data_IF_912609878191
#
_entry.id   IF_912609878191
#
_cell.length_a   1.000
_cell.length_b   1.000
_cell.length_c   1.000
_cell.angle_alpha   90.00
_cell.angle_beta   90.00
_cell.angle_gamma   90.00
#
_symmetry.space_group_name_H-M   'P 1'
#
loop_
_entity.id
_entity.type
_entity.pdbx_description
1 polymer ?
#
# COMPACT_ATOMS: atom_id res chain seq x y z
N UNK A 1 10.79 10.73 -29.50
CA UNK A 1 9.52 10.18 -28.29
C UNK A 1 8.62 10.72 -28.30
N UNK A 2 7.93 9.33 -28.37
CA UNK A 2 6.23 9.35 -29.18
C UNK A 2 5.74 9.23 -27.39
N UNK A 3 4.87 10.29 -27.32
CA UNK A 3 4.08 10.52 -25.89
C UNK A 3 2.75 10.51 -26.68
N UNK A 4 2.64 8.90 -25.83
CA UNK A 4 1.13 8.35 -25.41
C UNK A 4 0.22 9.03 -24.43
N UNK A 5 -0.71 9.42 -24.76
CA UNK A 5 -2.45 9.45 -24.16
C UNK A 5 -2.94 8.86 -24.17
N UNK A 6 -3.26 8.36 -22.93
CA UNK A 6 -4.22 7.47 -22.35
C UNK A 6 -5.51 8.21 -21.73
N UNK A 7 -5.89 8.52 -22.90
CA UNK A 7 -7.72 9.09 -21.99
C UNK A 7 -8.40 7.60 -21.05
N UNK A 8 -8.94 9.04 -20.27
CA UNK A 8 -9.58 8.45 -18.91
C UNK A 8 -11.20 9.01 -19.20
N UNK A 9 -11.28 7.88 -19.40
CA UNK A 9 -13.04 8.26 -19.35
C UNK A 9 -14.00 8.24 -18.11
N UNK A 10 -12.92 8.18 -17.06
CA UNK A 10 -13.95 8.18 -15.53
C UNK A 10 -14.72 9.75 -15.61
N UNK A 11 -15.58 9.89 -15.45
CA UNK A 11 -16.43 10.86 -15.51
C UNK A 11 -16.18 12.41 -15.65
N UNK A 12 -16.23 13.12 -16.85
CA UNK A 12 -15.79 14.48 -17.18
C UNK A 12 -16.42 15.33 -15.96
N UNK A 13 -17.61 14.97 -15.32
CA UNK A 13 -18.48 16.08 -14.47
C UNK A 13 -17.66 16.23 -12.83
N UNK A 14 -16.97 15.38 -12.18
CA UNK A 14 -16.46 15.16 -11.19
C UNK A 14 -14.89 15.47 -11.15
N UNK A 15 -13.98 16.24 -11.78
CA UNK A 15 -12.89 16.29 -12.29
C UNK A 15 -12.10 17.27 -10.74
N UNK A 16 -12.81 16.90 -9.51
CA UNK A 16 -12.08 18.65 -8.82
C UNK A 16 -11.48 17.61 -7.40
N UNK A 17 -11.29 15.94 -7.57
CA UNK A 17 -10.96 15.15 -6.32
C UNK A 17 -10.94 13.91 -6.97
N UNK A 18 -10.62 13.87 -7.93
CA UNK A 18 -9.78 12.51 -8.19
C UNK A 18 -8.19 12.13 -8.06
N UNK A 19 -8.19 10.84 -7.16
CA UNK A 19 -6.33 10.92 -7.38
C UNK A 19 -6.28 9.66 -8.64
N UNK A 20 -5.41 9.37 -8.95
CA UNK A 20 -4.99 8.55 -9.51
C UNK A 20 -3.55 7.56 -9.15
N UNK A 21 -2.98 6.57 -9.43
CA UNK A 21 -1.74 6.03 -9.87
C UNK A 21 -1.89 4.91 -10.84
N UNK A 22 -0.70 4.86 -11.20
CA UNK A 22 -0.25 3.34 -12.03
C UNK A 22 1.40 2.43 -11.44
N UNK A 23 1.20 1.57 -12.19
CA UNK A 23 2.10 0.28 -12.14
C UNK A 23 2.28 0.03 -13.33
N UNK A 24 3.54 -0.06 -13.62
CA UNK A 24 4.17 -1.71 -14.76
C UNK A 24 4.93 -2.54 -14.14
N UNK A 25 3.91 -3.52 -15.01
CA UNK A 25 4.73 -5.26 -14.82
C UNK A 25 4.84 -5.43 -15.93
N UNK A 26 5.76 -5.59 -16.39
CA UNK A 26 5.69 -6.47 -17.77
C UNK A 26 5.55 -5.75 -18.90
N UNK A 27 4.51 -6.29 -19.48
CA UNK A 27 3.72 -5.18 -20.50
C UNK A 27 2.51 -4.90 -20.46
N UNK A 28 1.91 -4.63 -18.99
CA UNK A 28 1.03 -4.46 -18.58
C UNK A 28 0.92 -3.20 -17.76
N UNK A 29 0.12 -2.30 -17.75
CA UNK A 29 0.08 -1.03 -17.20
C UNK A 29 -1.43 -1.25 -16.70
N UNK A 30 -1.35 -1.05 -14.43
CA UNK A 30 -2.02 -0.93 -14.22
C UNK A 30 -2.42 0.20 -13.58
N UNK A 31 -3.93 0.44 -13.82
CA UNK A 31 -4.02 1.90 -13.50
C UNK A 31 -5.12 2.05 -12.60
N UNK A 32 -4.85 2.71 -12.14
CA UNK A 32 -6.08 2.84 -10.58
C UNK A 32 -6.21 4.53 -10.57
N UNK A 33 -7.88 4.73 -10.60
CA UNK A 33 -8.33 5.86 -10.33
C UNK A 33 -9.63 6.13 -9.40
N UNK A 34 -9.69 6.91 -8.27
CA UNK A 34 -10.87 7.15 -7.18
C UNK A 34 -11.10 8.64 -7.22
N UNK A 35 -12.80 8.18 -6.70
CA UNK A 35 -13.08 9.56 -6.68
C UNK A 35 -13.92 9.13 -5.24
N UNK A 36 -14.83 10.01 -4.57
CA UNK A 36 -15.67 10.18 -3.22
C UNK A 36 -16.51 8.57 -3.63
N UNK A 37 -16.99 8.66 -5.13
CA UNK A 37 -18.09 7.67 -5.32
C UNK A 37 -17.38 6.48 -6.25
N UNK A 38 -16.63 6.35 -6.77
CA UNK A 38 -15.81 5.15 -7.07
C UNK A 38 -14.68 5.01 -7.28
N UNK A 39 -14.20 4.08 -7.49
CA UNK A 39 -12.77 3.51 -7.67
C UNK A 39 -13.19 2.73 -9.20
N UNK A 40 -11.95 3.20 -9.81
CA UNK A 40 -11.78 2.28 -11.33
C UNK A 40 -10.42 1.82 -11.42
N UNK A 41 -10.36 0.84 -11.68
CA UNK A 41 -8.97 -0.07 -11.81
C UNK A 41 -9.52 -0.47 -13.54
N UNK A 42 -8.07 -0.24 -14.05
CA UNK A 42 -8.10 -0.52 -15.87
C UNK A 42 -6.84 -1.55 -15.56
N UNK A 43 -6.23 -2.66 -16.40
CA UNK A 43 -5.46 -3.27 -16.98
C UNK A 43 -5.58 -2.94 -18.67
N UNK A 44 -3.95 -2.31 -18.69
CA UNK A 44 -3.43 -1.44 -19.89
C UNK A 44 -2.72 -2.25 -20.87
N UNK A 45 -2.95 -2.85 -21.80
CA UNK A 45 -1.43 -3.10 -23.03
C UNK A 45 -0.48 -1.78 -23.08
N UNK A 46 0.51 -1.73 -22.82
CA UNK A 46 1.63 -1.25 -22.58
C UNK A 46 1.93 -0.28 -23.94
N UNK A 47 1.94 -1.19 -24.66
CA UNK A 47 2.69 -1.46 -25.90
C UNK A 47 1.21 -0.69 -27.09
N UNK A 48 0.30 -0.96 -27.19
CA UNK A 48 -0.89 -0.62 -27.76
C UNK A 48 -1.59 0.57 -27.25
N UNK A 49 -2.00 0.47 -26.01
CA UNK A 49 -2.83 1.63 -25.05
C UNK A 49 -3.90 1.16 -25.24
N UNK A 50 -3.99 -0.51 -25.35
CA UNK A 50 -5.81 -1.15 -25.42
C UNK A 50 -5.47 -1.57 -23.94
N UNK A 51 -7.57 -0.84 -23.32
CA UNK A 51 -7.66 -1.38 -22.12
C UNK A 51 -8.02 -2.93 -22.55
N UNK A 52 -7.51 -3.68 -21.57
CA UNK A 52 -7.25 -5.28 -21.47
C UNK A 52 -8.58 -5.66 -20.91
N UNK A 53 -8.59 -4.93 -19.60
CA UNK A 53 -9.67 -4.95 -18.41
C UNK A 53 -9.89 -3.97 -17.99
N UNK A 54 -11.48 -3.70 -17.92
CA UNK A 54 -11.90 -2.42 -16.51
C UNK A 54 -12.91 -3.30 -15.41
N UNK A 55 -12.52 -2.74 -13.92
CA UNK A 55 -13.07 -2.96 -12.58
C UNK A 55 -13.80 -1.65 -12.24
N UNK A 56 -14.71 -2.06 -11.98
CA UNK A 56 -15.21 -0.69 -11.26
C UNK A 56 -16.18 -0.70 -10.34
N UNK A 57 -15.84 -0.22 -8.61
CA UNK A 57 -16.71 -0.16 -7.56
C UNK A 57 -17.34 0.91 -7.32
N UNK A 58 -18.70 1.30 -7.03
CA UNK A 58 -19.12 2.55 -6.07
C UNK A 58 -19.20 2.28 -4.72
N UNK A 59 -19.07 3.50 -4.54
CA UNK A 59 -19.16 4.34 -2.68
C UNK A 59 -19.68 2.67 -2.02
N UNK A 60 -21.19 2.84 -2.37
CA UNK A 60 -22.23 2.22 -1.68
C UNK A 60 -22.71 0.69 -2.07
N UNK A 61 -21.28 0.09 -2.91
CA UNK A 61 -21.29 -1.24 -2.99
C UNK A 61 -20.19 -2.14 -2.33
N UNK A 62 -20.24 -3.12 -2.47
CA UNK A 62 -19.03 -4.21 -2.02
C UNK A 62 -18.31 -4.15 -3.44
N UNK A 63 -16.69 -4.04 -2.98
CA UNK A 63 -16.00 -4.49 -4.03
C UNK A 63 -15.72 -5.61 -4.03
N UNK A 64 -16.52 -6.12 -5.76
CA UNK A 64 -16.47 -7.64 -5.65
C UNK A 64 -15.21 -7.90 -6.47
N UNK A 65 -14.47 -7.54 -6.83
CA UNK A 65 -12.90 -8.10 -7.22
C UNK A 65 -11.71 -8.19 -6.27
N UNK A 66 -12.12 -8.00 -4.31
CA UNK A 66 -11.30 -8.02 -3.97
C UNK A 66 -11.07 -9.58 -3.17
N UNK A 67 -9.78 -9.57 -2.91
CA UNK A 67 -9.88 -11.57 -2.59
C UNK A 67 -9.43 -11.19 -1.03
N UNK A 68 -9.25 -9.98 -0.39
CA UNK A 68 -8.82 -10.13 1.16
C UNK A 68 -10.05 -8.64 1.60
N UNK A 69 -10.48 -8.75 2.43
CA UNK A 69 -10.85 -7.62 3.46
C UNK A 69 -10.11 -6.12 3.26
N UNK A 70 -11.17 -5.33 3.16
CA UNK A 70 -10.31 -3.93 3.05
C UNK A 70 -9.44 -3.70 4.91
N UNK A 71 -7.73 -4.06 5.02
CA UNK A 71 -7.48 -3.62 5.75
C UNK A 71 -6.50 -2.26 6.37
N UNK A 72 -6.83 -1.34 7.41
CA UNK A 72 -6.47 -0.57 7.73
C UNK A 72 -5.19 -0.74 8.84
N UNK A 73 -4.01 -0.36 8.59
CA UNK A 73 -2.59 -0.01 9.65
C UNK A 73 -2.41 0.96 9.81
N UNK A 74 -1.87 1.53 11.07
CA UNK A 74 -1.37 2.43 11.27
C UNK A 74 -2.00 2.86 12.32
N UNK A 75 -1.71 3.17 13.39
CA UNK A 75 -2.46 4.35 14.60
C UNK A 75 -1.36 5.04 14.80
N UNK A 76 -2.00 6.02 15.75
CA UNK A 76 -1.46 7.11 16.38
C UNK A 76 0.03 7.05 17.70
N UNK A 77 -1.07 5.96 18.61
CA UNK A 77 -0.05 5.67 20.20
C UNK A 77 0.16 4.08 20.07
N UNK A 78 -0.29 3.58 18.68
CA UNK A 78 0.10 1.61 19.36
C UNK A 78 0.31 1.21 17.75
N UNK A 79 1.68 0.93 17.89
CA UNK A 79 2.22 0.29 16.85
C UNK A 79 1.63 -1.23 16.38
N UNK A 80 0.93 -1.62 14.71
CA UNK A 80 1.03 -2.52 14.59
C UNK A 80 -0.70 -3.20 14.89
N UNK A 81 -1.46 -1.90 14.91
CA UNK A 81 -3.30 -2.47 15.00
C UNK A 81 -3.76 -2.25 13.29
N UNK A 82 -3.83 -2.84 12.91
CA UNK A 82 -4.97 -3.95 12.20
C UNK A 82 -6.18 -3.72 12.59
N UNK A 83 -6.97 -2.73 11.93
CA UNK A 83 -8.60 -3.05 11.42
C UNK A 83 -9.18 -3.06 10.03
N UNK A 84 -10.30 -3.94 10.03
CA UNK A 84 -11.22 -4.10 9.09
C UNK A 84 -12.03 -3.00 8.94
N UNK A 85 -12.28 -2.31 7.65
CA UNK A 85 -13.15 -1.45 7.29
C UNK A 85 -14.52 -2.10 6.15
N UNK A 86 -15.34 -1.74 6.99
CA UNK A 86 -16.71 -2.79 6.78
C UNK A 86 -17.07 -2.13 5.18
N UNK A 87 -16.95 -1.04 4.59
CA UNK A 87 -17.62 -0.21 3.32
C UNK A 87 -16.29 0.52 2.87
N UNK A 88 -16.72 0.17 0.69
CA UNK A 88 -16.27 0.88 0.07
C UNK A 88 -15.87 2.70 0.31
N UNK A 89 -16.96 3.15 0.56
CA UNK A 89 -16.94 4.81 0.68
C UNK A 89 -15.76 5.15 1.73
N UNK A 90 -15.76 3.85 3.05
CA UNK A 90 -14.62 4.50 3.70
C UNK A 90 -12.99 4.31 3.19
N UNK A 91 -12.74 3.41 2.26
CA UNK A 91 -11.51 3.27 1.65
C UNK A 91 -11.23 4.22 0.69
N UNK A 92 -12.17 4.77 -0.26
CA UNK A 92 -12.08 5.98 -0.88
C UNK A 92 -11.92 7.18 -0.52
N UNK A 93 -12.86 7.42 0.71
CA UNK A 93 -12.51 8.59 1.42
C UNK A 93 -11.09 8.55 1.85
N UNK A 94 -10.68 7.57 2.35
CA UNK A 94 -8.82 7.12 2.50
C UNK A 94 -8.07 7.71 1.03
N UNK A 95 -8.37 7.11 0.40
CA UNK A 95 -7.49 6.95 -1.33
C UNK A 95 -7.84 9.15 -1.50
N UNK A 96 -9.15 9.73 -1.52
CA UNK A 96 -8.98 11.09 -1.95
C UNK A 96 -8.77 12.33 -1.24
N UNK A 97 -8.01 11.39 0.27
CA UNK A 97 -7.78 12.39 1.25
C UNK A 97 -6.03 12.29 1.47
N UNK A 98 -5.37 11.34 0.76
CA UNK A 98 -4.22 10.57 0.66
C UNK A 98 -3.52 10.55 -0.02
N UNK A 99 -2.52 9.07 -0.37
CA UNK A 99 -2.02 9.09 -1.94
C UNK A 99 -2.80 7.59 -2.20
N UNK A 100 -3.13 7.34 -3.42
CA UNK A 100 -3.17 6.55 -4.21
C UNK A 100 -2.20 5.61 -4.25
N UNK A 101 -2.01 4.44 -3.98
CA UNK A 101 -1.33 3.40 -4.29
C UNK A 101 -2.02 2.12 -4.59
N UNK A 102 -1.18 1.59 -5.63
CA UNK A 102 -0.85 0.62 -7.23
C UNK A 102 0.20 -0.42 -7.10
N UNK A 103 0.51 -1.70 -6.17
CA UNK A 103 1.46 -2.31 -6.55
C UNK A 103 0.52 -3.75 -7.23
N UNK A 104 2.19 -4.46 -8.08
CA UNK A 104 1.71 -5.50 -8.66
C UNK A 104 2.78 -6.15 -8.39
N UNK A 105 2.25 -7.52 -8.22
CA UNK A 105 3.65 -8.72 -7.73
C UNK A 105 3.07 -9.74 -8.83
N UNK A 106 4.10 -10.59 -9.61
CA UNK A 106 3.61 -12.07 -9.89
C UNK A 106 3.66 -13.18 -9.36
N UNK A 107 2.67 -13.86 -9.39
CA UNK A 107 2.96 -15.14 -8.59
C UNK A 107 3.40 -16.15 -9.93
N UNK A 108 4.23 -16.75 -9.65
CA UNK A 108 5.05 -17.73 -10.76
C UNK A 108 4.39 -19.04 -10.58
N UNK A 109 4.01 -19.21 -9.46
CA UNK A 109 3.48 -20.96 -9.25
C UNK A 109 2.21 -20.69 -9.85
N UNK A 110 1.26 -19.63 -9.93
CA UNK A 110 -0.19 -19.85 -10.27
C UNK A 110 -0.28 -18.83 -11.96
N UNK A 111 0.82 -18.41 -12.39
CA UNK A 111 0.69 -17.50 -13.41
C UNK A 111 -0.83 -16.37 -13.36
N UNK A 112 -0.49 -15.83 -11.95
CA UNK A 112 -1.12 -14.91 -11.58
C UNK A 112 -0.50 -13.79 -10.95
N UNK A 113 -1.18 -12.70 -11.13
CA UNK A 113 -0.81 -11.45 -10.76
C UNK A 113 -1.59 -11.11 -9.23
N UNK A 114 -0.60 -10.84 -8.19
CA UNK A 114 -1.37 -10.11 -6.94
C UNK A 114 -1.14 -8.58 -6.75
N UNK A 115 -1.82 -7.70 -6.91
CA UNK A 115 -2.77 -6.55 -7.05
C UNK A 115 -2.75 -5.91 -5.42
N UNK A 116 -1.72 -5.06 -5.21
CA UNK A 116 -2.23 -4.32 -3.59
C UNK A 116 -2.38 -2.85 -4.36
N UNK A 117 -3.89 -2.72 -3.61
CA UNK A 117 -4.65 -1.48 -3.92
C UNK A 117 -4.75 -0.95 -2.40
N UNK A 118 -4.72 0.67 -2.90
CA UNK A 118 -5.23 1.07 -1.17
C UNK A 118 -4.50 2.86 -0.96
N UNK A 119 -4.73 3.24 -0.27
CA UNK A 119 -4.38 4.24 0.42
C UNK A 119 -3.44 4.06 1.11
N UNK A 120 -1.86 5.44 1.51
CA UNK A 120 -1.17 5.84 2.07
C UNK A 120 -0.29 6.97 2.83
N UNK A 121 -0.65 7.06 4.10
CA UNK A 121 -0.39 8.69 4.09
C UNK A 121 0.54 8.88 5.12
N UNK A 122 1.72 9.66 5.36
CA UNK A 122 2.75 9.50 5.87
C UNK A 122 2.27 11.12 6.76
N UNK A 123 2.20 10.84 8.15
CA UNK A 123 2.05 11.66 9.47
C UNK A 123 2.96 12.40 9.75
N UNK A 124 3.69 13.86 9.94
CA UNK A 124 4.64 14.47 10.22
C UNK A 124 4.20 14.87 12.00
N UNK A 125 4.28 14.01 12.99
CA UNK A 125 4.44 15.11 13.81
C UNK A 125 5.64 15.89 14.56
N UNK A 126 5.14 17.37 14.84
CA UNK A 126 6.37 17.87 15.57
C UNK A 126 6.06 18.06 16.73
N UNK A 127 6.57 17.54 18.23
CA UNK A 127 6.25 17.84 19.57
C UNK A 127 7.07 18.60 19.22
N UNK A 128 7.07 19.58 19.64
CA UNK A 128 7.07 20.95 20.42
C UNK A 128 7.28 20.80 21.88
N UNK A 129 8.09 20.45 22.16
CA UNK A 129 8.23 20.30 23.77
C UNK A 129 8.30 22.05 24.53
N UNK A 130 7.23 22.10 25.33
CA UNK A 130 7.01 23.48 25.71
C UNK A 130 5.60 23.67 26.88
N UNK A 131 6.12 24.46 28.16
CA UNK A 131 5.38 24.36 28.99
C UNK A 131 4.72 25.70 29.17
N UNK A 132 3.72 25.54 29.56
CA UNK A 132 3.13 26.53 29.98
C UNK A 132 3.14 27.41 31.62
N UNK A 133 3.78 28.64 31.21
CA UNK A 133 4.45 29.18 32.67
C UNK A 133 3.61 30.17 32.94
N UNK A 134 2.91 30.58 34.03
CA UNK A 134 2.03 31.18 34.13
C UNK A 134 2.05 31.36 36.02
N UNK A 135 2.26 32.77 36.44
CA UNK A 135 1.38 33.21 38.07
C UNK A 135 0.54 33.52 38.11
N UNK A 136 -0.49 33.53 39.26
CA UNK A 136 -1.56 33.76 39.94
C UNK A 136 -1.71 35.70 39.58
N UNK A 137 -2.48 35.91 38.37
CA UNK A 137 -2.81 37.25 37.73
C UNK A 137 -2.24 37.32 36.74
N UNK A 138 -0.80 37.07 35.50
CA UNK A 138 -0.47 36.98 34.65
C UNK A 138 -0.87 36.31 33.21
N UNK A 139 -1.31 36.70 32.31
CA UNK A 139 -0.98 35.79 31.06
C UNK A 139 -0.04 34.82 30.84
N UNK A 140 -0.85 33.41 30.84
CA UNK A 140 0.09 32.26 30.81
C UNK A 140 1.10 32.47 28.96
N UNK A 141 2.25 32.50 29.57
CA UNK A 141 3.60 32.62 28.94
C UNK A 141 3.88 30.73 28.10
N UNK A 142 3.83 30.32 27.06
CA UNK A 142 4.12 29.27 26.45
C UNK A 142 5.62 29.42 26.50
N UNK A 143 5.92 28.48 26.92
CA UNK A 143 8.00 28.75 27.02
C UNK A 143 8.07 27.43 26.54
N UNK A 144 9.05 27.24 25.24
CA UNK A 144 9.61 26.16 24.61
C UNK A 144 10.77 25.64 25.04
N UNK A 145 10.31 24.58 25.54
CA UNK A 145 11.31 23.46 27.18
C UNK A 145 11.82 22.61 25.51
N UNK A 146 12.78 23.12 25.03
CA UNK A 146 14.05 22.29 24.38
C UNK A 146 13.47 21.58 23.46
N UNK A 147 14.04 20.93 22.10
CA UNK A 147 14.06 19.52 21.78
C UNK A 147 12.99 19.30 20.88
N UNK A 148 12.73 19.70 19.58
CA UNK A 148 11.74 19.59 19.32
C UNK A 148 12.14 17.92 18.37
N UNK A 149 11.24 17.34 19.01
CA UNK A 149 11.53 15.67 18.42
C UNK A 149 10.44 15.92 16.74
N UNK A 150 11.03 14.76 16.11
CA UNK A 150 10.17 15.17 14.85
C UNK A 150 9.72 13.45 14.76
N UNK A 151 8.97 12.92 14.72
CA UNK A 151 8.17 11.74 15.22
C UNK A 151 7.33 11.22 13.36
N UNK A 152 7.86 10.41 13.08
CA UNK A 152 6.63 10.37 11.63
C UNK A 152 6.18 8.93 11.85
N UNK A 153 4.88 8.44 11.11
CA UNK A 153 4.14 7.46 11.24
C UNK A 153 3.58 7.29 10.06
N UNK A 154 3.08 6.42 9.42
CA UNK A 154 2.20 6.36 8.00
C UNK A 154 1.07 5.52 8.65
N UNK A 155 -0.61 5.36 8.34
CA UNK A 155 -1.40 5.37 7.66
C UNK A 155 -1.39 4.58 6.27
N UNK A 156 -1.84 3.04 6.58
CA UNK A 156 -2.86 2.58 4.99
C UNK A 156 -3.82 2.17 5.31
N UNK A 157 -4.10 2.10 3.90
CA UNK A 157 -5.91 1.23 4.22
C UNK A 157 -5.37 0.49 2.69
N UNK A 158 -5.47 -0.63 2.78
CA UNK A 158 -5.46 -2.00 1.53
C UNK A 158 -6.11 -2.80 1.30
N UNK A 159 -6.37 -3.52 0.02
CA UNK A 159 -6.36 -4.88 0.16
C UNK A 159 -5.97 -5.40 -1.08
N UNK A 160 -6.00 -6.61 -1.56
CA UNK A 160 -5.49 -7.15 -2.07
C UNK A 160 -6.18 -8.01 -3.56
N UNK A 161 -6.45 -8.21 -4.39
CA UNK A 161 -6.83 -8.38 -5.79
C UNK A 161 -6.03 -9.34 -6.73
N UNK A 162 -6.28 -10.74 -6.99
CA UNK A 162 -5.79 -11.78 -8.01
C UNK A 162 -6.30 -11.39 -8.93
N UNK A 163 -5.34 -11.41 -9.95
CA UNK A 163 -5.94 -11.51 -11.53
C UNK A 163 -5.01 -12.55 -12.22
N UNK A 164 -5.77 -12.99 -13.24
CA UNK A 164 -5.08 -14.28 -14.34
C UNK A 164 -4.08 -13.40 -15.13
N UNK A 165 -2.87 -13.63 -15.70
CA UNK A 165 -1.79 -12.78 -15.96
C UNK A 165 -2.05 -12.66 -17.66
N UNK A 166 -2.70 -14.00 -17.88
CA UNK A 166 -2.75 -13.74 -19.59
C UNK A 166 -4.47 -13.20 -20.00
N UNK A 167 -5.47 -13.22 -19.24
CA UNK A 167 -6.34 -13.15 -19.35
C UNK A 167 -6.80 -11.66 -19.04
N UNK A 168 -6.28 -10.99 -17.53
CA UNK A 168 -6.82 -9.74 -17.01
C UNK A 168 -8.14 -10.28 -16.22
N UNK A 169 -8.52 -11.34 -15.74
CA UNK A 169 -9.95 -11.70 -15.03
C UNK A 169 -9.56 -12.21 -13.87
N UNK A 170 -10.38 -11.50 -12.97
CA UNK A 170 -10.18 -11.77 -11.62
C UNK A 170 -9.96 -12.84 -11.40
N UNK A 171 -9.29 -13.19 -10.34
CA UNK A 171 -9.68 -15.20 -9.48
C UNK A 171 -9.90 -14.44 -8.69
N UNK A 172 -11.33 -15.79 -8.19
CA UNK A 172 -11.86 -15.69 -6.98
C UNK A 172 -10.52 -16.36 -5.87
N UNK A 173 -10.82 -16.29 -5.11
CA UNK A 173 -9.98 -17.67 -3.60
C UNK A 173 -9.39 -16.74 -3.25
N UNK A 174 -8.53 -17.62 -2.44
CA UNK A 174 -7.29 -17.50 -1.39
C UNK A 174 -6.30 -16.34 -2.05
N UNK A 175 -5.65 -15.54 -1.67
CA UNK A 175 -4.14 -14.90 -2.14
C UNK A 175 -3.11 -15.72 -1.59
N UNK A 176 -2.60 -16.15 -2.23
CA UNK A 176 -1.33 -16.95 -2.07
C UNK A 176 -0.13 -16.29 -1.23
N UNK A 177 0.44 -16.87 -0.49
CA UNK A 177 1.73 -15.93 0.53
C UNK A 177 2.45 -15.56 -0.59
N UNK A 178 2.98 -14.24 -0.49
CA UNK A 178 3.51 -13.07 -0.67
C UNK A 178 5.22 -13.38 -0.55
N UNK A 179 6.39 -12.92 -1.02
CA UNK A 179 7.31 -13.61 -1.02
C UNK A 179 7.65 -12.84 0.75
N UNK A 180 6.98 -11.36 0.85
CA UNK A 180 7.25 -11.40 2.23
C UNK A 180 6.37 -11.63 3.28
N UNK A 181 5.13 -12.16 3.01
CA UNK A 181 4.59 -13.17 3.93
C UNK A 181 5.36 -14.72 4.57
N UNK A 182 6.02 -14.71 3.40
CA UNK A 182 6.84 -16.17 3.68
C UNK A 182 7.96 -15.55 4.64
N UNK A 183 8.36 -14.42 4.48
CA UNK A 183 10.06 -13.95 4.91
C UNK A 183 9.62 -13.55 6.70
N UNK A 184 8.61 -13.44 6.63
CA UNK A 184 7.57 -12.89 7.86
C UNK A 184 7.60 -14.14 8.68
N UNK A 185 6.94 -15.54 8.20
CA UNK A 185 6.65 -16.29 8.58
C UNK A 185 8.21 -17.03 9.16
N UNK A 186 9.29 -16.51 8.13
CA UNK A 186 10.82 -17.51 8.69
C UNK A 186 11.09 -16.60 9.29
N UNK A 187 11.12 -14.78 9.73
CA UNK A 187 11.87 -14.57 10.88
C UNK A 187 11.37 -14.29 11.85
N UNK A 188 9.87 -14.89 11.97
CA UNK A 188 9.28 -15.40 13.41
C UNK A 188 9.64 -16.27 14.02
N UNK A 189 10.21 -17.20 12.99
CA UNK A 189 10.75 -18.56 13.58
C UNK A 189 12.57 -18.53 14.38
N UNK A 190 13.16 -17.35 13.95
CA UNK A 190 14.17 -17.09 14.49
C UNK A 190 14.34 -16.52 16.23
N UNK A 191 15.00 -17.18 17.13
CA UNK A 191 15.29 -17.49 18.32
C UNK A 191 15.34 -15.78 18.71
N UNK A 192 16.60 -14.87 17.84
CA UNK A 192 16.61 -13.52 17.72
C UNK A 192 16.54 -13.03 16.78
N UNK A 193 15.95 -11.85 16.64
CA UNK A 193 16.20 -10.78 15.63
C UNK A 193 16.76 -10.49 14.88
N UNK A 194 16.87 -10.63 13.75
CA UNK A 194 17.31 -10.24 12.23
C UNK A 194 17.97 -9.02 12.50
N UNK A 195 19.12 -8.45 11.98
CA UNK A 195 19.77 -7.45 11.42
C UNK A 195 20.36 -7.13 10.19
N UNK A 196 20.73 -6.00 9.48
CA UNK A 196 20.66 -5.87 8.22
C UNK A 196 20.30 -6.71 7.33
N UNK A 197 18.68 -6.36 7.27
CA UNK A 197 17.85 -7.42 6.30
C UNK A 197 18.05 -7.06 4.98
N UNK A 198 18.36 -7.62 3.90
CA UNK A 198 18.27 -7.44 2.36
C UNK A 198 17.20 -8.52 1.77
N UNK A 199 16.59 -8.18 0.55
CA UNK A 199 15.91 -8.92 0.09
C UNK A 199 16.07 -8.44 -1.46
N UNK A 200 16.92 -9.31 -2.23
CA UNK A 200 16.93 -9.86 -3.45
C UNK A 200 16.38 -10.48 -4.50
N UNK A 201 16.51 -10.27 -5.95
CA UNK A 201 16.18 -11.47 -6.97
C UNK A 201 16.94 -11.85 -7.81
N UNK A 202 17.77 -12.86 -7.76
CA UNK A 202 19.08 -13.42 -8.58
C UNK A 202 18.29 -14.56 -9.64
N UNK A 203 18.43 -14.44 -10.64
CA UNK A 203 18.10 -15.81 -11.35
C UNK A 203 16.81 -16.06 -11.06
N UNK A 204 15.74 -15.25 -11.21
CA UNK A 204 14.31 -15.11 -10.75
C UNK A 204 13.73 -15.82 -9.70
N UNK A 205 15.03 -15.97 -8.78
CA UNK A 205 14.74 -16.56 -7.14
C UNK A 205 14.99 -15.13 -6.17
N UNK A 206 14.08 -14.98 -5.35
CA UNK A 206 14.25 -14.46 -4.30
C UNK A 206 14.87 -15.23 -3.02
N UNK A 207 16.18 -14.17 -2.57
CA UNK A 207 16.97 -14.19 -1.53
C UNK A 207 17.08 -13.15 -0.75
N UNK A 208 16.76 -13.94 0.76
CA UNK A 208 17.07 -13.10 1.58
C UNK A 208 18.12 -13.17 2.93
N UNK A 209 18.96 -12.26 2.68
CA UNK A 209 19.89 -11.85 3.60
C UNK A 209 19.70 -10.94 4.70
N UNK A 210 20.14 -11.72 5.72
CA UNK A 210 20.10 -11.07 7.28
C UNK A 210 21.51 -11.79 8.11
N UNK A 211 21.55 -10.80 9.32
CA UNK A 211 23.10 -10.81 9.81
C UNK A 211 22.23 -11.82 11.02
N UNK A 212 22.81 -12.98 11.34
CA UNK A 212 22.83 -14.02 12.31
C UNK A 212 23.39 -13.93 13.61
N UNK A 213 22.74 -12.63 14.93
CA UNK A 213 23.46 -12.49 15.83
C UNK A 213 24.27 -13.82 17.07
N UNK A 214 23.04 -15.07 16.64
CA UNK A 214 23.39 -15.78 17.41
C UNK A 214 24.62 -16.55 16.58
N UNK A 215 24.78 -17.23 15.70
CA UNK A 215 25.82 -17.69 15.28
C UNK A 215 27.21 -16.42 14.59
N UNK A 216 26.87 -15.21 15.02
CA UNK A 216 27.75 -14.12 14.19
C UNK A 216 28.27 -13.94 13.06
N UNK A 217 27.09 -14.94 12.05
CA UNK A 217 27.58 -14.54 10.81
C UNK A 217 26.48 -14.14 9.85
N UNK A 218 26.89 -13.77 8.72
CA UNK A 218 25.82 -13.54 7.59
C UNK A 218 24.81 -15.14 6.53
N UNK A 219 23.73 -14.93 7.01
CA UNK A 219 22.84 -15.69 6.25
C UNK A 219 22.12 -15.29 5.15
N UNK A 220 22.01 -16.23 4.41
CA UNK A 220 21.36 -15.97 2.75
C UNK A 220 20.34 -17.39 3.14
N UNK A 221 18.95 -16.94 3.04
CA UNK A 221 17.90 -17.88 2.09
C UNK A 221 17.17 -17.64 1.14
N UNK A 222 17.17 -19.01 0.45
CA UNK A 222 16.48 -18.55 -1.09
C UNK A 222 14.91 -19.38 -0.50
N UNK A 223 14.29 -18.31 -1.55
CA UNK A 223 12.41 -18.45 -1.11
C UNK A 223 12.04 -19.40 -2.53
#
# INVERSE_FOLDING_TARGET
MNKRVIENKADQDNKLYMVYNSFLLGNKLYYASATEDALVLQVIDFYSGKVLKEFTSKSDEEIDFKNTPITQEGNSFVAGVTRELGKTKQLLRKMTNSRLVITALHDDSSHSVILLLGSYKKVKYYNGGGMWVGSAGAAPIFLPTGGFSRSSWSKSARFKMLINDFSSEHINGDIPPSINDKIEVFTAGLKVPSDCENLFLLNEKYFYAFYDKEERSLSVVQF
#
